data_IF_676624691299
#
_entry.id   IF_676624691299
#
_cell.length_a   1.000
_cell.length_b   1.000
_cell.length_c   1.000
_cell.angle_alpha   90.00
_cell.angle_beta   90.00
_cell.angle_gamma   90.00
#
_symmetry.space_group_name_H-M   'P 1'
#
loop_
_entity.id
_entity.type
_entity.pdbx_description
1 polymer ?
#
# COMPACT_ATOMS: atom_id res chain seq x y z
N UNK A 1 12.50 -5.81 -27.66
CA UNK A 1 12.45 -5.02 -26.85
C UNK A 1 13.71 -6.05 -25.81
N UNK A 2 14.41 -5.12 -25.02
CA UNK A 2 15.37 -5.78 -23.85
C UNK A 2 14.20 -6.63 -22.87
N UNK A 3 15.05 -7.51 -22.19
CA UNK A 3 14.28 -7.86 -21.27
C UNK A 3 14.45 -7.09 -19.79
N UNK A 4 13.84 -7.33 -18.95
CA UNK A 4 14.30 -6.85 -17.63
C UNK A 4 15.23 -7.03 -16.42
N UNK A 5 15.68 -8.18 -17.12
CA UNK A 5 16.86 -8.99 -16.40
C UNK A 5 17.86 -8.02 -17.18
N UNK A 6 18.21 -7.76 -18.98
CA UNK A 6 19.10 -7.31 -19.40
C UNK A 6 19.49 -5.91 -18.50
N UNK A 7 18.75 -5.03 -17.52
CA UNK A 7 19.40 -3.62 -17.07
C UNK A 7 19.58 -4.34 -15.33
N UNK A 8 20.23 -5.52 -15.19
CA UNK A 8 20.49 -5.66 -13.77
C UNK A 8 21.83 -5.51 -13.47
N UNK A 9 22.65 -5.45 -14.46
CA UNK A 9 24.28 -4.91 -14.49
C UNK A 9 24.31 -3.33 -13.87
N UNK A 10 23.01 -2.35 -14.70
CA UNK A 10 22.74 -1.19 -13.93
C UNK A 10 21.44 -0.89 -13.05
N UNK A 11 20.86 -1.85 -12.38
CA UNK A 11 19.54 -1.10 -11.79
C UNK A 11 19.01 -0.53 -11.06
N UNK A 12 20.44 0.29 -10.19
CA UNK A 12 20.75 1.56 -9.57
C UNK A 12 20.09 2.58 -10.75
N UNK A 13 20.60 2.57 -11.83
CA UNK A 13 20.43 3.67 -12.65
C UNK A 13 18.87 3.88 -12.99
N UNK A 14 18.21 2.60 -12.93
CA UNK A 14 16.67 2.24 -13.56
C UNK A 14 15.55 2.30 -12.64
N UNK A 15 15.90 2.04 -11.20
CA UNK A 15 15.12 2.58 -10.06
C UNK A 15 14.47 4.30 -10.00
N UNK A 16 13.96 4.76 -9.31
CA UNK A 16 13.00 5.85 -9.27
C UNK A 16 12.77 5.67 -7.81
N UNK A 17 13.46 6.78 -7.01
CA UNK A 17 13.78 7.84 -5.45
C UNK A 17 12.10 8.86 -5.77
N UNK A 18 11.54 8.26 -4.71
CA UNK A 18 10.44 8.88 -4.21
C UNK A 18 10.86 9.50 -2.62
N UNK A 19 11.22 10.41 -2.79
CA UNK A 19 11.62 11.08 -1.31
C UNK A 19 10.98 11.27 -0.22
N UNK A 20 11.89 11.28 0.34
CA UNK A 20 11.33 11.09 2.10
C UNK A 20 11.96 12.15 2.69
N UNK A 21 10.90 12.75 4.05
CA UNK A 21 11.42 13.48 5.06
C UNK A 21 12.41 12.44 5.49
N UNK A 22 13.51 13.61 6.12
CA UNK A 22 14.56 12.94 6.88
C UNK A 22 14.32 13.28 8.83
N UNK A 23 14.68 12.36 9.43
CA UNK A 23 14.55 12.35 10.91
C UNK A 23 15.49 13.57 11.29
N UNK A 24 15.68 14.52 11.73
CA UNK A 24 14.48 15.09 12.69
C UNK A 24 13.72 16.22 11.96
N UNK A 25 14.26 16.63 10.79
CA UNK A 25 13.18 17.72 9.91
C UNK A 25 11.42 17.75 10.13
N UNK A 26 11.21 16.67 9.65
CA UNK A 26 9.67 16.72 9.85
C UNK A 26 9.07 16.78 11.63
N UNK A 27 9.81 16.78 12.45
CA UNK A 27 9.43 16.80 13.73
C UNK A 27 8.55 18.35 14.33
N UNK A 28 8.75 19.00 13.66
CA UNK A 28 8.00 20.54 13.83
C UNK A 28 6.66 20.41 13.72
N UNK A 29 6.66 19.95 12.21
CA UNK A 29 5.34 19.56 11.39
C UNK A 29 4.63 17.99 12.56
N UNK A 30 5.26 17.14 12.72
CA UNK A 30 4.93 15.79 13.98
C UNK A 30 3.82 16.94 15.02
N UNK A 31 4.86 18.01 15.39
CA UNK A 31 4.03 18.27 16.58
C UNK A 31 2.81 19.26 16.44
N UNK A 32 3.13 20.08 15.31
CA UNK A 32 1.57 20.80 15.10
C UNK A 32 0.68 19.40 14.87
N UNK A 33 0.51 18.76 14.25
CA UNK A 33 -0.19 17.76 14.01
C UNK A 33 -0.86 16.39 15.24
N UNK A 34 0.31 16.21 15.80
CA UNK A 34 -0.15 15.02 17.33
C UNK A 34 0.16 15.65 18.64
N UNK A 35 0.44 17.39 18.69
CA UNK A 35 0.40 17.56 20.29
C UNK A 35 -0.63 18.13 20.82
N UNK A 36 -1.68 18.08 19.95
CA UNK A 36 -3.46 18.38 20.30
C UNK A 36 -3.87 16.75 20.77
N UNK A 37 -3.55 15.89 20.03
CA UNK A 37 -3.86 14.94 20.01
C UNK A 37 -3.29 14.01 21.33
N UNK A 38 -2.28 14.26 21.46
CA UNK A 38 -1.59 13.81 22.58
C UNK A 38 -2.31 14.12 23.82
N UNK A 39 -2.48 15.59 23.86
CA UNK A 39 -3.34 16.73 25.03
C UNK A 39 -4.64 15.82 25.76
N UNK A 40 -5.27 15.49 23.85
CA UNK A 40 -6.40 15.12 24.22
C UNK A 40 -6.75 13.76 24.92
N UNK A 41 -6.09 13.21 24.82
CA UNK A 41 -5.40 11.66 24.85
C UNK A 41 -5.36 11.42 26.56
N UNK A 42 -4.46 12.73 26.72
CA UNK A 42 -4.57 12.14 28.10
C UNK A 42 -5.37 13.15 29.23
N UNK A 43 -6.13 13.88 28.27
CA UNK A 43 -7.27 14.52 29.15
C UNK A 43 -8.29 13.09 29.28
N UNK A 44 -8.64 12.75 28.03
CA UNK A 44 -9.84 11.29 28.01
C UNK A 44 -8.99 10.32 29.25
N UNK A 45 -7.70 9.97 29.53
CA UNK A 45 -7.13 8.66 30.07
C UNK A 45 -7.56 9.48 31.57
N UNK A 46 -7.08 10.68 32.15
CA UNK A 46 -8.47 11.21 33.26
C UNK A 46 -9.56 10.84 33.82
N UNK A 47 -10.13 11.09 32.61
CA UNK A 47 -11.95 10.90 33.07
C UNK A 47 -12.22 9.56 32.74
N UNK A 48 -11.94 8.68 32.64
CA UNK A 48 -12.50 7.01 32.42
C UNK A 48 -11.74 6.44 33.42
N UNK A 49 -12.32 5.51 33.96
CA UNK A 49 -12.24 4.22 35.24
C UNK A 49 -11.36 2.71 34.24
N UNK A 50 -11.65 2.79 33.23
CA UNK A 50 -11.01 1.29 33.08
C UNK A 50 -10.55 1.87 31.24
N UNK A 51 -9.44 1.13 30.84
CA UNK A 51 -8.81 0.88 29.11
C UNK A 51 -10.08 0.79 27.85
N UNK A 52 -11.42 -0.33 28.51
CA UNK A 52 -12.34 -0.46 27.52
C UNK A 52 -13.14 0.91 27.72
N UNK A 53 -13.27 1.36 28.71
CA UNK A 53 -13.97 2.54 28.78
C UNK A 53 -13.51 3.62 28.15
N UNK A 54 -12.26 3.98 28.34
CA UNK A 54 -11.27 4.90 27.09
C UNK A 54 -11.66 4.81 25.75
N UNK A 55 -11.38 2.99 25.20
CA UNK A 55 -11.92 2.76 23.84
C UNK A 55 -13.23 3.38 23.14
N UNK A 56 -14.18 3.02 24.45
CA UNK A 56 -15.42 3.14 24.30
C UNK A 56 -15.68 5.14 24.30
N UNK A 57 -15.10 5.79 25.10
CA UNK A 57 -15.47 7.41 25.04
C UNK A 57 -13.94 7.73 23.92
N UNK A 58 -13.38 7.27 23.32
CA UNK A 58 -12.77 7.46 22.31
C UNK A 58 -13.82 7.46 20.71
N UNK A 59 -14.19 6.41 20.42
CA UNK A 59 -15.22 5.91 19.69
C UNK A 59 -16.49 6.90 19.73
N UNK A 60 -17.05 7.49 20.27
CA UNK A 60 -17.59 8.76 20.26
C UNK A 60 -16.74 9.91 19.88
N UNK A 61 -15.92 10.62 19.52
CA UNK A 61 -15.11 11.60 19.02
C UNK A 61 -15.24 11.42 17.47
N UNK A 62 -15.32 13.33 16.96
CA UNK A 62 -15.89 13.17 15.86
C UNK A 62 -14.53 12.83 14.92
N UNK A 63 -14.72 12.37 13.52
CA UNK A 63 -13.08 12.48 12.76
C UNK A 63 -12.92 13.74 12.36
N UNK A 64 -11.68 14.29 12.06
CA UNK A 64 -10.48 12.99 12.08
C UNK A 64 -10.11 12.77 13.52
N UNK A 65 -10.42 13.37 14.79
CA UNK A 65 -9.90 13.61 15.86
C UNK A 65 -9.87 12.11 16.86
N UNK A 66 -11.08 11.10 16.74
CA UNK A 66 -11.07 9.97 16.36
C UNK A 66 -9.95 8.82 16.33
N UNK A 67 -10.06 8.93 15.03
CA UNK A 67 -8.98 8.27 14.20
C UNK A 67 -8.13 8.55 14.51
N UNK A 68 -7.22 9.68 15.37
CA UNK A 68 -5.50 10.26 16.01
C UNK A 68 -5.74 9.36 17.08
N UNK A 69 -6.32 9.35 18.14
CA UNK A 69 -6.72 9.45 19.20
C UNK A 69 -6.84 7.40 19.28
N UNK A 70 -7.38 6.74 18.58
CA UNK A 70 -7.12 5.38 17.86
C UNK A 70 -5.94 4.40 17.71
N UNK A 71 -5.11 5.82 17.19
CA UNK A 71 -3.62 5.74 17.05
C UNK A 71 -2.83 5.34 18.37
N UNK A 72 -2.86 6.68 19.05
CA UNK A 72 -2.49 6.44 20.28
C UNK A 72 -2.63 5.34 21.17
N UNK A 73 -4.40 5.32 21.02
CA UNK A 73 -4.54 4.14 22.16
C UNK A 73 -3.93 2.62 21.71
N UNK A 74 -3.67 2.44 20.36
CA UNK A 74 -2.95 1.01 19.98
C UNK A 74 -1.90 1.30 20.49
N UNK A 75 -1.03 2.17 20.71
CA UNK A 75 0.38 2.37 21.13
C UNK A 75 -0.02 2.33 22.67
N UNK A 76 -0.19 2.69 23.24
CA UNK A 76 -0.52 2.89 24.48
C UNK A 76 -0.82 1.63 25.25
N UNK A 77 -2.63 0.87 25.06
CA UNK A 77 -3.19 0.13 25.45
C UNK A 77 -3.15 -1.03 24.81
N UNK A 78 -3.44 -1.34 23.29
CA UNK A 78 -3.78 -2.82 22.62
C UNK A 78 -2.62 -2.57 21.46
N UNK A 79 -1.51 -2.76 21.14
CA UNK A 79 -1.00 -3.30 19.99
C UNK A 79 -1.27 -4.36 19.23
N UNK A 80 -2.02 -5.22 20.06
CA UNK A 80 -2.88 -6.34 19.58
C UNK A 80 -4.31 -5.81 18.35
N UNK A 81 -4.56 -5.10 18.62
CA UNK A 81 -6.13 -3.98 17.87
C UNK A 81 -5.43 -3.69 16.84
N UNK A 82 -5.39 -3.79 15.41
CA UNK A 82 -5.47 -3.08 14.30
C UNK A 82 -6.50 -1.54 14.30
N UNK A 83 -6.19 -0.68 14.28
CA UNK A 83 -6.83 0.72 13.83
C UNK A 83 -7.74 0.73 12.83
N UNK A 84 -7.68 0.07 12.02
CA UNK A 84 -8.76 -0.59 11.02
C UNK A 84 -10.39 -1.09 12.16
N UNK A 85 -9.67 -2.24 12.67
CA UNK A 85 -10.64 -2.62 13.48
C UNK A 85 -11.45 -2.26 14.43
N UNK A 86 -10.62 -1.32 14.80
CA UNK A 86 -11.06 0.07 16.17
C UNK A 86 -12.05 0.93 15.34
N UNK A 87 -12.13 1.68 13.82
CA UNK A 87 -13.00 2.85 13.40
C UNK A 87 -13.99 1.82 13.05
N UNK A 88 -14.50 0.53 13.51
CA UNK A 88 -15.96 0.53 13.52
C UNK A 88 -16.53 0.62 14.75
N UNK A 89 -17.14 1.93 14.78
CA UNK A 89 -18.08 1.81 16.06
C UNK A 89 -18.93 0.86 16.81
N UNK A 90 -19.17 0.37 15.55
CA UNK A 90 -20.41 -0.38 15.69
C UNK A 90 -20.02 -1.89 16.46
N UNK A 91 -18.56 -2.49 16.31
CA UNK A 91 -18.10 -3.22 16.85
C UNK A 91 -17.38 -3.41 18.13
N UNK A 92 -17.20 -2.18 18.44
CA UNK A 92 -16.26 -1.70 19.67
C UNK A 92 -17.10 -2.72 20.84
N UNK A 93 -18.13 -2.84 21.33
CA UNK A 93 -18.30 -3.91 22.88
C UNK A 93 -18.03 -5.57 21.99
N UNK A 94 -17.61 -5.94 21.05
CA UNK A 94 -17.62 -7.31 20.50
C UNK A 94 -15.72 -7.24 20.36
N UNK A 95 -15.12 -6.01 20.04
CA UNK A 95 -13.75 -5.84 20.31
C UNK A 95 -13.30 -5.99 21.44
N UNK A 96 -14.14 -5.13 22.79
CA UNK A 96 -13.96 -5.33 24.16
C UNK A 96 -13.83 -6.92 24.76
N UNK A 97 -15.06 -7.15 23.89
CA UNK A 97 -15.22 -8.71 24.77
C UNK A 97 -14.15 -9.19 24.66
N UNK A 98 -13.40 -9.81 22.95
CA UNK A 98 -12.44 -10.55 22.72
C UNK A 98 -10.81 -10.07 22.74
N UNK A 99 -10.97 -9.14 23.01
CA UNK A 99 -9.56 -8.19 23.35
C UNK A 99 -9.25 -7.46 24.63
N UNK A 100 -10.29 -6.90 25.21
CA UNK A 100 -10.14 -6.37 25.89
C UNK A 100 -9.47 -6.97 27.26
N UNK A 101 -9.24 -8.30 27.89
CA UNK A 101 -8.32 -9.20 28.52
C UNK A 101 -7.18 -8.81 28.49
N UNK A 102 -6.65 -8.48 27.09
CA UNK A 102 -4.96 -8.04 26.56
C UNK A 102 -4.63 -6.42 26.66
N UNK A 103 -6.35 -5.99 26.88
CA UNK A 103 -5.64 -4.54 27.16
C UNK A 103 -5.30 -3.83 28.85
N UNK A 104 -3.97 -3.11 28.29
CA UNK A 104 -3.01 -2.63 28.95
C UNK A 104 -3.94 -1.83 30.28
N UNK A 105 -3.82 -2.16 31.69
CA UNK A 105 -4.72 -1.62 32.69
C UNK A 105 -4.29 0.12 32.61
N UNK A 106 -5.48 0.46 33.13
CA UNK A 106 -5.24 2.36 32.85
C UNK A 106 -4.34 2.59 34.05
N UNK A 107 -4.16 2.28 34.46
CA UNK A 107 -2.58 2.65 35.91
C UNK A 107 -1.73 2.57 34.88
N UNK A 108 -1.40 1.43 34.56
CA UNK A 108 -0.05 1.53 33.92
C UNK A 108 0.22 1.99 32.77
N UNK A 109 -1.20 2.85 31.72
CA UNK A 109 -1.31 4.01 30.53
C UNK A 109 -0.88 5.26 31.22
N UNK A 110 -1.71 5.88 32.57
CA UNK A 110 -1.45 6.69 33.22
C UNK A 110 -0.19 7.30 33.62
N UNK A 111 0.55 5.74 34.12
CA UNK A 111 1.99 5.74 34.62
C UNK A 111 3.05 6.24 33.25
N UNK A 112 2.87 5.83 32.40
CA UNK A 112 3.10 5.22 31.01
C UNK A 112 3.32 6.51 30.24
N UNK A 113 2.01 7.70 30.77
CA UNK A 113 2.19 8.97 29.73
C UNK A 113 2.73 10.19 30.71
N UNK A 114 2.56 9.62 32.38
CA UNK A 114 3.20 10.67 32.93
C UNK A 114 4.76 10.53 32.67
N UNK A 115 5.44 9.61 32.32
CA UNK A 115 6.77 9.40 32.62
C UNK A 115 7.63 9.86 31.09
N UNK A 116 6.62 9.74 30.18
CA UNK A 116 7.38 10.95 29.15
C UNK A 116 7.67 12.57 28.51
N UNK A 117 8.01 13.19 27.94
CA UNK A 117 8.72 14.05 27.78
C UNK A 117 7.40 15.06 27.66
N UNK A 118 7.07 16.39 27.74
CA UNK A 118 5.95 17.17 26.89
C UNK A 118 6.76 18.31 26.32
N UNK A 119 6.82 18.42 24.93
CA UNK A 119 5.51 17.30 24.04
C UNK A 119 6.57 15.87 24.06
N UNK A 120 5.88 14.82 24.14
CA UNK A 120 6.82 13.58 23.68
C UNK A 120 6.69 13.59 21.98
N UNK A 121 8.10 14.25 21.74
CA UNK A 121 8.49 13.70 20.28
C UNK A 121 8.58 12.63 19.95
N UNK A 122 9.22 11.54 20.44
CA UNK A 122 9.04 9.94 20.04
C UNK A 122 8.09 9.40 19.66
N UNK A 123 7.01 9.59 20.74
CA UNK A 123 5.25 9.61 19.92
C UNK A 123 5.14 10.02 18.73
N UNK A 124 5.11 11.07 18.80
CA UNK A 124 4.87 11.83 17.70
C UNK A 124 5.31 11.18 16.34
N UNK A 125 6.77 11.12 16.36
CA UNK A 125 7.67 10.78 15.19
C UNK A 125 7.36 9.65 14.83
N UNK A 126 6.25 8.45 15.69
CA UNK A 126 6.62 6.78 15.31
C UNK A 126 4.71 6.91 14.96
N UNK A 127 4.01 8.52 15.52
CA UNK A 127 2.32 8.55 14.55
C UNK A 127 2.60 8.81 13.58
N UNK A 128 3.84 9.83 13.30
CA UNK A 128 3.88 10.88 11.82
C UNK A 128 4.65 9.62 10.86
N UNK A 129 5.23 8.99 11.17
CA UNK A 129 5.87 7.55 9.97
C UNK A 129 4.42 6.88 9.93
N UNK A 130 3.39 6.63 10.78
CA UNK A 130 2.01 5.79 10.53
C UNK A 130 1.91 6.30 9.26
N UNK A 131 1.48 7.44 9.87
CA UNK A 131 0.87 8.61 8.37
C UNK A 131 1.90 8.33 6.93
N UNK A 132 2.69 8.30 6.72
CA UNK A 132 2.90 8.44 5.36
C UNK A 132 3.73 6.96 4.66
N UNK A 133 3.16 6.02 5.32
CA UNK A 133 2.86 4.68 5.30
C UNK A 133 1.88 4.42 3.47
N UNK A 134 2.57 3.43 2.83
CA UNK A 134 1.95 3.15 1.39
C UNK A 134 2.15 4.97 0.72
N UNK A 135 2.34 5.56 1.08
CA UNK A 135 2.76 7.04 0.02
C UNK A 135 3.42 6.92 -1.26
N UNK A 136 4.37 6.31 -0.73
CA UNK A 136 4.89 6.10 -2.12
C UNK A 136 4.49 5.17 -3.41
N UNK A 137 4.06 4.53 -2.76
CA UNK A 137 3.41 3.34 -3.89
C UNK A 137 2.16 4.30 -4.60
N UNK A 138 1.63 5.52 -3.73
CA UNK A 138 0.29 6.08 -4.42
C UNK A 138 0.84 6.65 -5.41
N UNK A 139 2.11 7.70 -4.99
CA UNK A 139 3.37 8.27 -5.82
C UNK A 139 4.03 7.90 -7.20
N UNK A 140 3.97 6.66 -7.20
CA UNK A 140 4.07 5.75 -7.80
C UNK A 140 3.49 5.15 -8.98
N UNK A 141 1.89 4.74 -8.41
CA UNK A 141 1.10 4.67 -9.65
C UNK A 141 0.38 6.38 -10.00
N UNK A 142 0.13 7.47 -9.53
CA UNK A 142 0.11 8.57 -9.78
C UNK A 142 1.14 9.08 -11.37
N UNK A 143 2.22 8.68 -10.97
CA UNK A 143 3.16 8.78 -12.05
C UNK A 143 3.08 8.15 -13.13
N UNK A 144 2.89 6.84 -13.13
CA UNK A 144 2.22 5.95 -14.17
C UNK A 144 1.21 6.24 -15.05
N UNK A 145 0.06 6.68 -14.37
CA UNK A 145 -1.20 7.29 -14.53
C UNK A 145 -0.78 8.27 -15.44
N UNK A 146 -0.38 8.98 -15.01
CA UNK A 146 -0.08 10.69 -15.62
C UNK A 146 0.88 10.77 -17.20
N UNK A 147 1.79 9.85 -16.91
CA UNK A 147 2.82 9.06 -17.80
C UNK A 147 1.71 8.21 -18.83
N UNK A 148 1.09 7.65 -18.57
CA UNK A 148 0.33 6.55 -19.42
C UNK A 148 -0.80 7.73 -20.40
N UNK A 149 -1.66 8.47 -19.60
CA UNK A 149 -2.49 9.56 -20.39
C UNK A 149 -1.78 10.50 -21.24
N UNK A 150 -0.51 11.02 -20.90
CA UNK A 150 0.07 11.83 -21.72
C UNK A 150 0.33 11.26 -23.13
N UNK A 151 1.05 9.54 -22.69
CA UNK A 151 1.74 8.93 -24.22
C UNK A 151 0.55 8.42 -24.82
N UNK A 152 -0.63 7.63 -24.66
CA UNK A 152 -1.53 6.70 -24.66
C UNK A 152 -2.89 7.37 -24.53
N UNK A 153 -3.03 7.97 -24.08
CA UNK A 153 -4.94 9.05 -23.61
C UNK A 153 -5.42 8.79 -24.89
N UNK A 154 -4.98 9.11 -25.75
CA UNK A 154 -5.60 9.23 -27.12
C UNK A 154 -6.13 7.96 -27.83
N UNK A 155 -5.42 7.06 -27.22
CA UNK A 155 -5.82 5.58 -28.17
C UNK A 155 -6.32 4.64 -27.07
N UNK A 156 -5.62 4.52 -26.01
CA UNK A 156 -6.58 3.58 -25.02
C UNK A 156 -6.74 4.44 -23.66
N UNK A 157 -7.58 3.25 -22.90
CA UNK A 157 -8.01 3.85 -21.61
C UNK A 157 -7.77 3.23 -20.19
N UNK A 158 -6.68 4.01 -19.46
CA UNK A 158 -6.80 3.24 -18.07
C UNK A 158 -7.75 3.65 -17.00
N UNK A 159 -7.99 2.08 -16.16
CA UNK A 159 -8.88 2.23 -15.71
C UNK A 159 -8.57 1.88 -14.37
N UNK A 160 -8.40 2.48 -12.91
CA UNK A 160 -7.90 2.07 -11.84
C UNK A 160 -7.57 3.65 -10.87
N UNK A 161 -7.72 3.61 -9.69
CA UNK A 161 -7.39 4.82 -8.47
C UNK A 161 -5.78 5.04 -9.05
N UNK A 162 -5.63 6.46 -9.03
CA UNK A 162 -4.38 7.07 -9.54
C UNK A 162 -3.09 7.22 -8.09
N UNK A 163 -4.43 6.88 -7.01
CA UNK A 163 -3.56 7.11 -5.20
C UNK A 163 -4.19 6.32 -4.61
N UNK A 164 -4.83 6.90 -3.32
CA UNK A 164 -5.75 5.73 -2.90
C UNK A 164 -6.93 5.59 -3.43
N UNK A 165 -7.50 4.64 -3.20
CA UNK A 165 -8.65 3.87 -3.87
C UNK A 165 -9.13 2.37 -4.11
N UNK A 166 -10.08 2.33 -4.61
CA UNK A 166 -10.64 0.90 -4.49
C UNK A 166 -9.92 -0.15 -5.90
N UNK A 167 -8.76 -1.05 -5.86
CA UNK A 167 -8.37 -1.27 -6.95
C UNK A 167 -9.46 -2.32 -7.95
N UNK A 168 -9.19 -2.33 -8.85
CA UNK A 168 -9.78 -2.94 -10.43
C UNK A 168 -10.17 -4.87 -10.08
N UNK A 169 -11.13 -5.33 -9.27
CA UNK A 169 -11.53 -6.32 -9.19
C UNK A 169 -12.05 -7.03 -10.57
N UNK A 170 -10.76 -8.37 -10.71
CA UNK A 170 -11.04 -8.73 -11.84
C UNK A 170 -12.18 -9.59 -12.09
N UNK A 171 -12.94 -10.30 -11.19
CA UNK A 171 -14.04 -10.57 -11.51
C UNK A 171 -15.51 -9.96 -11.64
N UNK A 172 -14.75 -8.49 -11.21
CA UNK A 172 -15.97 -7.39 -11.75
C UNK A 172 -16.02 -6.65 -13.04
N UNK A 173 -14.79 -6.77 -14.08
CA UNK A 173 -14.07 -6.22 -15.49
C UNK A 173 -14.28 -7.34 -15.95
N UNK A 174 -13.68 -8.36 -15.77
CA UNK A 174 -14.04 -9.27 -17.00
C UNK A 174 -14.99 -10.49 -16.92
N UNK A 175 -15.10 -10.76 -18.04
CA UNK A 175 -16.18 -11.38 -18.25
C UNK A 175 -16.22 -12.95 -17.65
N UNK A 176 -16.86 -13.71 -16.93
CA UNK A 176 -15.92 -15.10 -15.96
C UNK A 176 -15.47 -15.49 -15.94
N UNK A 177 -14.49 -14.38 -15.18
CA UNK A 177 -13.25 -14.03 -14.58
C UNK A 177 -13.78 -14.85 -13.01
N UNK A 178 -13.01 -15.98 -12.55
CA UNK A 178 -13.90 -16.49 -11.35
C UNK A 178 -13.12 -16.08 -10.03
N UNK A 179 -12.04 -15.80 -9.92
CA UNK A 179 -11.14 -15.61 -9.11
C UNK A 179 -10.94 -14.35 -8.37
N UNK A 180 -10.71 -14.00 -7.03
CA UNK A 180 -11.29 -12.32 -6.82
C UNK A 180 -10.26 -11.47 -6.45
N UNK A 181 -9.29 -11.56 -8.01
CA UNK A 181 -7.77 -11.00 -8.06
C UNK A 181 -8.10 -9.58 -7.98
N UNK A 182 -7.08 -8.11 -7.25
CA UNK A 182 -7.50 -7.44 -7.19
C UNK A 182 -6.48 -6.96 -8.23
N UNK A 183 -6.35 -5.99 -8.54
CA UNK A 183 -5.29 -5.37 -9.64
C UNK A 183 -5.66 -3.98 -9.90
N UNK A 184 -4.11 -2.83 -9.82
CA UNK A 184 -3.96 -1.71 -9.65
C UNK A 184 -4.39 -0.73 -10.58
N UNK A 185 -4.28 -1.22 -11.86
CA UNK A 185 -5.17 -0.86 -13.09
C UNK A 185 -5.52 -1.68 -14.02
N UNK A 186 -6.19 -1.48 -14.69
CA UNK A 186 -6.73 -2.35 -16.60
C UNK A 186 -6.55 -1.09 -17.51
N UNK A 187 -5.88 -1.53 -18.21
CA UNK A 187 -5.46 -0.38 -19.79
C UNK A 187 -6.84 -1.63 -20.86
N UNK A 188 -7.10 -1.12 -21.14
CA UNK A 188 -8.34 -1.15 -22.33
C UNK A 188 -8.18 -0.20 -23.61
N UNK A 189 -8.40 -0.90 -24.75
CA UNK A 189 -9.03 0.04 -26.19
C UNK A 189 -10.19 1.02 -25.99
N UNK A 190 -10.37 1.91 -26.86
CA UNK A 190 -11.57 2.62 -26.93
C UNK A 190 -13.29 1.80 -27.03
N UNK A 191 -13.06 0.58 -27.52
CA UNK A 191 -14.32 -0.45 -27.54
C UNK A 191 -14.67 -1.57 -26.40
N UNK A 192 -13.83 -0.70 -25.33
CA UNK A 192 -13.57 -1.52 -24.08
C UNK A 192 -12.39 -3.06 -24.40
N UNK A 193 -12.24 -3.70 -25.23
CA UNK A 193 -11.46 -4.78 -25.09
C UNK A 193 -10.02 -4.54 -24.44
N UNK A 194 -9.98 -5.66 -23.52
CA UNK A 194 -8.82 -5.67 -22.19
C UNK A 194 -7.68 -5.87 -22.67
N UNK A 195 -6.83 -5.34 -22.39
CA UNK A 195 -5.19 -5.55 -23.00
C UNK A 195 -4.51 -5.43 -22.16
N UNK A 196 -4.09 -4.68 -20.66
CA UNK A 196 -3.04 -5.27 -19.78
C UNK A 196 -3.55 -5.39 -18.54
N UNK A 197 -3.14 -5.99 -17.21
CA UNK A 197 -3.93 -5.66 -16.01
C UNK A 197 -2.20 -5.59 -15.43
N UNK A 198 -2.52 -4.44 -14.71
CA UNK A 198 -1.56 -4.15 -13.74
C UNK A 198 -1.67 -4.27 -12.10
N UNK A 199 0.19 -4.57 -11.89
CA UNK A 199 0.24 -4.90 -10.71
C UNK A 199 1.34 -3.82 -10.60
N UNK A 200 0.95 -2.53 -9.32
CA UNK A 200 2.37 -2.07 -9.08
C UNK A 200 2.70 -1.92 -7.71
N UNK A 201 3.76 -1.43 -7.53
CA UNK A 201 4.33 -1.68 -6.31
C UNK A 201 5.80 -0.65 -6.14
N UNK A 202 6.04 -0.28 -4.79
CA UNK A 202 7.36 0.52 -4.80
C UNK A 202 7.80 -0.08 -3.48
N UNK A 203 8.73 -0.63 -3.71
CA UNK A 203 9.87 -1.84 -2.19
C UNK A 203 10.53 -0.51 -2.06
N UNK A 204 10.59 -0.20 -1.06
CA UNK A 204 11.04 1.04 -0.07
C UNK A 204 12.48 0.30 0.91
N UNK A 205 12.12 -0.81 1.35
CA UNK A 205 12.93 -1.88 2.19
C UNK A 205 12.65 -2.78 2.55
N UNK A 206 13.74 -3.36 3.21
CA UNK A 206 13.26 -5.12 3.00
C UNK A 206 12.44 -5.22 4.14
N UNK A 207 11.76 -6.65 4.51
CA UNK A 207 11.63 -7.09 5.68
C UNK A 207 10.92 -8.87 5.15
N UNK A 208 12.45 -9.23 5.53
CA UNK A 208 12.43 -10.63 5.51
C UNK A 208 11.44 -11.95 5.30
N UNK A 209 10.38 -11.88 5.72
CA UNK A 209 9.60 -12.95 5.45
C UNK A 209 8.47 -12.75 4.52
N UNK A 210 8.59 -11.56 3.49
CA UNK A 210 7.92 -10.82 2.54
C UNK A 210 8.60 -11.69 1.21
N UNK A 211 9.86 -12.39 0.72
CA UNK A 211 10.00 -12.64 -0.99
C UNK A 211 9.78 -13.84 -0.94
N UNK A 212 9.24 -14.95 -0.29
CA UNK A 212 8.98 -16.20 -0.67
C UNK A 212 7.41 -16.40 -1.03
N UNK A 213 6.42 -15.39 -0.24
CA UNK A 213 5.25 -15.50 -0.31
C UNK A 213 5.07 -14.52 -1.34
N UNK A 214 5.38 -13.57 -2.39
CA UNK A 214 5.18 -12.46 -2.91
C UNK A 214 6.05 -13.16 -4.32
N UNK A 215 6.69 -14.02 -4.80
CA UNK A 215 6.78 -14.61 -6.19
C UNK A 215 6.12 -15.92 -6.68
N UNK A 216 5.54 -16.56 -5.52
CA UNK A 216 4.83 -17.76 -5.73
C UNK A 216 3.07 -16.65 -5.94
N UNK A 217 2.66 -15.64 -4.89
CA UNK A 217 1.61 -15.46 -5.33
C UNK A 217 1.89 -14.88 -6.78
N UNK A 218 2.53 -13.67 -7.06
CA UNK A 218 2.60 -13.40 -8.26
C UNK A 218 2.65 -14.16 -9.87
N UNK A 219 3.30 -15.45 -9.80
CA UNK A 219 3.06 -16.85 -10.65
C UNK A 219 1.95 -16.80 -10.65
N UNK A 220 0.97 -17.37 -9.52
CA UNK A 220 0.15 -17.64 -9.63
C UNK A 220 -1.23 -17.12 -10.26
N UNK A 221 -1.30 -15.24 -10.10
CA UNK A 221 -1.72 -14.42 -10.56
C UNK A 221 -1.59 -14.29 -12.46
N UNK A 222 -0.24 -14.72 -12.73
CA UNK A 222 0.03 -14.85 -14.31
C UNK A 222 -0.50 -15.73 -14.92
N UNK A 223 -0.06 -16.99 -14.53
CA UNK A 223 -0.84 -18.40 -14.80
C UNK A 223 -2.33 -17.99 -15.20
N UNK A 224 -3.01 -17.65 -14.09
CA UNK A 224 -4.80 -17.15 -13.85
C UNK A 224 -4.54 -16.72 -15.13
N UNK A 225 -4.39 -14.95 -15.32
CA UNK A 225 -4.80 -14.41 -16.27
C UNK A 225 -4.45 -14.69 -17.78
N UNK A 226 -3.17 -15.71 -18.00
CA UNK A 226 -3.07 -16.12 -19.08
C UNK A 226 -4.08 -17.40 -19.57
N UNK A 227 -4.56 -18.49 -18.41
CA UNK A 227 -5.06 -18.99 -18.97
C UNK A 227 -6.59 -18.41 -19.25
N UNK A 228 -7.40 -17.43 -18.44
CA UNK A 228 -8.41 -16.54 -18.78
C UNK A 228 -8.15 -15.85 -20.52
N UNK A 229 -7.29 -15.70 -20.77
CA UNK A 229 -6.79 -15.09 -22.09
C UNK A 229 -6.91 -16.16 -22.93
N UNK A 230 -6.40 -17.15 -23.03
CA UNK A 230 -6.48 -18.00 -24.10
C UNK A 230 -7.50 -18.71 -24.26
N UNK A 231 -8.54 -18.66 -22.93
CA UNK A 231 -9.71 -19.44 -22.80
C UNK A 231 -10.83 -18.49 -23.74
N UNK A 232 -10.77 -17.38 -23.30
CA UNK A 232 -11.75 -16.69 -23.90
C UNK A 232 -10.96 -16.19 -25.02
N UNK A 233 -10.19 -16.13 -25.36
CA UNK A 233 -9.38 -15.44 -26.71
C UNK A 233 -9.29 -14.25 -26.89
N UNK A 234 -9.00 -13.24 -25.65
CA UNK A 234 -8.64 -12.31 -25.92
C UNK A 234 -6.99 -11.61 -25.14
N UNK A 235 -6.45 -10.36 -25.85
CA UNK A 235 -5.35 -10.12 -25.84
C UNK A 235 -4.61 -9.75 -24.75
N UNK A 236 -5.31 -10.21 -23.70
CA UNK A 236 -4.86 -9.47 -22.27
C UNK A 236 -3.58 -9.74 -21.50
N UNK A 237 -2.86 -9.04 -21.03
CA UNK A 237 -1.57 -9.62 -20.62
C UNK A 237 -1.49 -8.93 -19.06
N UNK A 238 0.09 -8.97 -18.68
CA UNK A 238 0.31 -8.15 -17.20
C UNK A 238 1.00 -7.62 -17.57
N UNK A 239 1.51 -6.17 -16.65
CA UNK A 239 2.19 -5.57 -16.37
C UNK A 239 2.39 -5.37 -15.06
N UNK A 240 4.02 -5.39 -14.81
CA UNK A 240 4.30 -5.39 -12.88
C UNK A 240 5.12 -4.04 -13.22
N UNK A 241 4.87 -2.96 -12.80
CA UNK A 241 5.27 -1.71 -12.37
C UNK A 241 6.12 -2.07 -11.08
N UNK A 242 7.35 -2.48 -10.98
CA UNK A 242 8.12 -2.47 -9.56
C UNK A 242 9.17 -1.47 -9.57
N UNK A 243 9.10 -0.58 -8.64
CA UNK A 243 10.36 0.02 -8.93
C UNK A 243 10.80 0.09 -7.11
N UNK A 244 11.57 1.21 -6.63
CA UNK A 244 11.87 1.39 -5.63
C UNK A 244 13.17 0.58 -4.87
N UNK A 245 14.39 1.11 -4.38
CA UNK A 245 15.81 0.74 -3.89
C UNK A 245 15.55 -0.73 -3.48
N UNK A 246 14.70 -1.30 -2.97
CA UNK A 246 14.30 -2.58 -2.45
C UNK A 246 14.46 -3.94 -3.53
N UNK A 247 14.10 -3.07 -4.75
CA UNK A 247 14.40 -4.01 -5.93
C UNK A 247 15.93 -4.65 -5.97
N UNK A 248 16.83 -3.34 -5.08
CA UNK A 248 18.15 -3.89 -5.87
C UNK A 248 19.11 -5.21 -4.72
N UNK A 249 17.71 -5.26 -3.93
CA UNK A 249 18.37 -6.30 -2.77
C UNK A 249 17.63 -7.71 -3.26
N UNK A 250 18.62 -8.90 -2.30
CA UNK A 250 18.53 -9.93 -2.57
C UNK A 250 18.13 -10.70 -3.88
N UNK A 251 17.36 -11.49 -3.95
CA UNK A 251 16.55 -11.99 -5.27
C UNK A 251 15.46 -11.29 -6.24
N UNK A 252 15.11 -9.77 -5.70
CA UNK A 252 14.24 -9.34 -6.08
C UNK A 252 14.12 -9.18 -7.49
N UNK A 253 15.21 -8.95 -8.09
CA UNK A 253 15.72 -8.58 -9.49
C UNK A 253 15.41 -9.53 -10.38
N UNK A 254 15.94 -10.50 -9.77
CA UNK A 254 15.87 -11.90 -10.32
C UNK A 254 14.71 -12.71 -10.38
N UNK A 255 13.72 -12.41 -9.22
CA UNK A 255 12.42 -13.19 -9.35
C UNK A 255 11.60 -12.01 -10.09
N UNK A 256 11.49 -10.91 -10.21
CA UNK A 256 10.83 -10.59 -11.56
C UNK A 256 11.29 -10.64 -13.13
N UNK A 257 12.33 -10.77 -13.21
CA UNK A 257 12.98 -11.47 -14.43
C UNK A 257 12.46 -12.47 -14.54
N UNK A 258 12.59 -13.47 -13.45
CA UNK A 258 12.25 -15.15 -14.47
C UNK A 258 10.51 -15.12 -14.51
N UNK A 259 9.82 -14.06 -13.44
CA UNK A 259 8.44 -13.69 -13.82
C UNK A 259 8.18 -13.47 -14.72
N UNK A 260 8.35 -12.34 -15.92
CA UNK A 260 8.76 -12.00 -16.96
C UNK A 260 9.08 -12.94 -18.08
N UNK A 261 10.14 -13.41 -17.96
CA UNK A 261 10.28 -14.78 -19.02
C UNK A 261 9.62 -15.91 -18.61
N UNK A 262 8.54 -15.90 -17.76
CA UNK A 262 7.78 -17.52 -17.44
C UNK A 262 6.55 -16.70 -18.17
N UNK A 263 6.18 -15.34 -18.45
CA UNK A 263 5.08 -14.80 -19.45
C UNK A 263 5.27 -14.98 -20.84
N UNK A 264 6.68 -15.31 -21.22
CA UNK A 264 6.84 -15.79 -22.56
C UNK A 264 6.49 -13.94 -23.69
N UNK A 265 6.63 -12.99 -22.96
CA UNK A 265 5.80 -11.73 -24.04
C UNK A 265 4.66 -11.68 -23.48
N UNK A 266 3.79 -12.30 -22.98
CA UNK A 266 2.26 -11.60 -22.36
C UNK A 266 2.94 -11.09 -20.82
N UNK A 267 3.98 -10.97 -20.24
CA UNK A 267 4.36 -10.33 -18.87
C UNK A 267 5.26 -9.37 -19.34
N UNK A 268 5.34 -8.21 -18.76
CA UNK A 268 6.27 -7.14 -18.49
C UNK A 268 6.37 -6.69 -17.31
N UNK A 269 7.78 -6.87 -16.75
CA UNK A 269 8.24 -5.96 -15.85
C UNK A 269 9.14 -4.93 -16.32
N UNK A 270 8.43 -3.31 -15.40
CA UNK A 270 8.69 -2.03 -15.86
C UNK A 270 9.17 -1.15 -14.21
N UNK A 271 10.31 -0.71 -14.17
CA UNK A 271 10.35 0.56 -13.28
C UNK A 271 9.70 1.97 -13.85
N UNK A 272 9.26 2.94 -13.87
CA UNK A 272 8.79 4.15 -14.47
C UNK A 272 10.11 4.68 -15.39
N UNK A 273 11.31 4.46 -15.24
CA UNK A 273 12.38 4.77 -15.80
C UNK A 273 12.59 4.26 -16.80
N UNK A 274 11.99 3.25 -16.88
CA UNK A 274 11.76 2.12 -18.05
C UNK A 274 10.87 2.27 -19.25
N UNK A 275 9.91 2.61 -18.99
CA UNK A 275 8.20 3.31 -19.91
C UNK A 275 8.70 3.40 -20.84
N UNK A 276 9.31 4.44 -21.12
CA UNK A 276 9.48 5.08 -22.72
C UNK A 276 9.62 4.03 -23.81
N UNK A 277 10.81 3.52 -22.89
CA UNK A 277 11.74 2.16 -23.77
C UNK A 277 10.94 0.72 -24.35
N UNK A 278 9.81 0.93 -23.37
CA UNK A 278 9.27 -0.93 -23.14
C UNK A 278 8.18 -0.43 -23.04
N UNK A 279 7.17 0.02 -22.71
CA UNK A 279 5.78 -0.18 -23.04
C UNK A 279 5.16 0.78 -23.98
N UNK A 280 5.28 0.44 -25.27
CA UNK A 280 5.17 0.60 -26.33
C UNK A 280 3.93 -0.10 -27.29
N UNK A 281 3.58 0.83 -28.21
CA UNK A 281 2.15 0.53 -28.82
C UNK A 281 2.05 -1.21 -29.22
N UNK A 282 3.98 -1.18 -29.98
CA UNK A 282 3.71 -2.50 -30.11
C UNK A 282 3.45 -3.69 -29.28
N UNK A 283 4.05 -3.71 -28.02
CA UNK A 283 3.83 -4.46 -26.71
C UNK A 283 2.11 -4.51 -26.80
N UNK A 284 1.85 -3.20 -26.46
CA UNK A 284 0.13 -3.19 -25.90
C UNK A 284 -0.90 -3.88 -26.98
N UNK A 285 -0.20 -3.79 -28.52
CA UNK A 285 -1.03 -4.60 -29.86
C UNK A 285 -0.71 -5.99 -30.11
N UNK A 286 0.32 -6.54 -29.71
CA UNK A 286 0.75 -7.89 -30.38
C UNK A 286 0.06 -8.86 -29.72
#
# INVERSE_FOLDING_TARGET
MASFDSYKASASRWITFIDSEFYPDYLDEAKVVYGSVLEQFATLVGEVHSSADLLTRISQEPNPSRTQLLRVFRKYVSPDTSVEMLKRKNKIPEIIAEFGTRFRSLETVKQNLLSRPDPDEAMMAVLYEYKSRGQKGYELTEAFFLWFNKTFGDDYKIQGPPRAGRDVMLNEVLPNFESRIPADFLISRPDKTPLVLGFARYDSDRGGAQEDDRTGGNRDKVTEIRKYASEKKVPLKVLFLNDGPGLTLGSMWNDYAALETYGQGDVMVCTLKMLDSRLTREWLES
#
